data_IF_669225998202
#
_entry.id   IF_669225998202
#
_cell.length_a   1.000
_cell.length_b   1.000
_cell.length_c   1.000
_cell.angle_alpha   90.00
_cell.angle_beta   90.00
_cell.angle_gamma   90.00
#
_symmetry.space_group_name_H-M   'P 1'
#
loop_
_entity.id
_entity.type
_entity.pdbx_description
1 polymer ?
#
# COMPACT_ATOMS: atom_id res chain seq x y z
N UNK A 1 1.46 15.16 -3.53
CA UNK A 1 0.64 13.91 -2.92
C UNK A 1 0.96 13.15 -3.62
N UNK A 2 0.96 11.75 -3.14
CA UNK A 2 1.27 10.51 -4.16
C UNK A 2 -0.28 10.02 -4.16
N UNK A 3 -0.19 8.93 -5.10
CA UNK A 3 -1.60 7.95 -5.67
C UNK A 3 -1.62 6.75 -4.94
N UNK A 4 -2.53 6.20 -4.74
CA UNK A 4 -2.12 4.92 -3.96
C UNK A 4 -1.40 3.99 -4.52
N UNK A 5 -1.82 4.06 -6.01
CA UNK A 5 -0.65 3.26 -6.61
C UNK A 5 0.66 3.13 -6.07
N UNK A 6 0.92 4.90 -6.54
CA UNK A 6 2.69 5.62 -6.07
C UNK A 6 2.73 4.43 -4.77
N UNK A 7 2.29 4.96 -4.24
CA UNK A 7 2.18 4.28 -2.67
C UNK A 7 2.28 2.55 -2.89
N UNK A 8 1.72 1.94 -3.36
CA UNK A 8 1.88 0.40 -3.81
C UNK A 8 3.20 0.06 -3.97
N UNK A 9 3.68 0.85 -5.00
CA UNK A 9 4.68 0.48 -6.15
C UNK A 9 5.79 0.67 -5.24
N UNK A 10 5.91 2.03 -4.27
CA UNK A 10 7.50 2.32 -3.44
C UNK A 10 7.03 1.24 -2.72
N UNK A 11 6.14 1.02 -2.00
CA UNK A 11 6.02 -0.42 -0.81
C UNK A 11 6.55 -1.07 -1.62
N UNK A 12 6.21 -2.17 -2.57
CA UNK A 12 6.28 -3.24 -2.77
C UNK A 12 7.87 -3.24 -3.35
N UNK A 13 8.58 -2.25 -4.05
CA UNK A 13 9.81 -2.24 -3.92
C UNK A 13 10.58 -2.30 -2.77
N UNK A 14 10.32 -1.30 -1.38
CA UNK A 14 10.55 -1.57 -0.39
C UNK A 14 10.51 -3.18 0.36
N UNK A 15 9.58 -3.48 0.36
CA UNK A 15 9.52 -5.14 0.71
C UNK A 15 10.18 -5.75 -0.22
N UNK A 16 10.54 -5.94 -1.28
CA UNK A 16 11.31 -6.66 -2.10
C UNK A 16 12.83 -6.82 -1.77
N UNK A 17 13.11 -5.26 -1.54
CA UNK A 17 14.73 -4.86 -0.97
C UNK A 17 14.75 -6.04 0.41
N UNK A 18 13.95 -6.10 1.05
CA UNK A 18 14.24 -6.91 2.48
C UNK A 18 13.58 -8.45 2.06
N UNK A 19 13.91 -9.00 1.03
CA UNK A 19 14.16 -10.74 0.61
C UNK A 19 12.35 -10.49 1.03
N UNK A 20 11.09 -9.87 0.61
CA UNK A 20 9.98 -10.29 0.78
C UNK A 20 9.50 -10.92 -0.54
N UNK A 21 9.18 -12.33 -0.81
CA UNK A 21 8.89 -12.79 -2.09
C UNK A 21 7.90 -12.50 -2.77
N UNK A 22 6.57 -11.94 -1.65
CA UNK A 22 5.21 -12.04 -2.14
C UNK A 22 4.86 -9.96 -1.66
N UNK A 23 6.17 -9.35 -2.16
CA UNK A 23 6.44 -8.39 -2.24
C UNK A 23 4.94 -7.02 -2.42
N UNK A 24 4.24 -7.74 -3.49
CA UNK A 24 2.98 -6.73 -4.29
C UNK A 24 1.61 -7.38 -3.18
N UNK A 25 1.15 -8.70 -3.03
CA UNK A 25 1.22 -8.97 -2.32
C UNK A 25 0.45 -9.03 -0.80
N UNK A 26 2.06 -8.85 -0.17
CA UNK A 26 1.57 -8.23 0.92
C UNK A 26 1.57 -6.77 1.26
N UNK A 27 2.20 -6.18 0.20
CA UNK A 27 1.71 -4.60 0.03
C UNK A 27 0.47 -4.20 -0.04
N UNK A 28 -0.43 -4.70 -0.33
CA UNK A 28 -1.47 -4.87 -1.11
C UNK A 28 -2.65 -5.23 0.53
N UNK A 29 -2.49 -6.40 0.76
CA UNK A 29 -2.87 -6.62 1.97
C UNK A 29 -3.09 -5.48 3.07
N UNK A 30 -1.46 -5.23 3.32
CA UNK A 30 -1.37 -4.04 4.29
C UNK A 30 -2.09 -2.86 4.13
N UNK A 31 -1.91 -2.35 2.89
CA UNK A 31 -2.70 -0.57 2.46
C UNK A 31 -4.50 -1.32 2.53
N UNK A 32 -4.69 -2.12 2.09
CA UNK A 32 -6.58 -2.82 2.57
C UNK A 32 -6.71 -2.76 3.92
N UNK A 33 -5.59 -3.15 4.80
CA UNK A 33 -5.49 -2.99 6.06
C UNK A 33 -6.18 -1.92 6.48
N UNK A 34 -4.55 -1.20 6.32
CA UNK A 34 -4.81 0.59 6.76
C UNK A 34 -6.15 1.12 6.13
N UNK A 35 -6.48 1.15 5.00
CA UNK A 35 -7.34 1.62 4.63
C UNK A 35 -8.77 1.40 4.81
N UNK A 36 -8.95 0.07 5.56
CA UNK A 36 -10.05 -0.93 5.71
C UNK A 36 -11.21 -0.95 4.73
N UNK A 37 -10.57 -1.54 3.77
CA UNK A 37 -11.41 -2.05 2.11
C UNK A 37 -10.77 -2.87 2.21
N UNK A 38 -11.30 -4.01 1.74
CA UNK A 38 -10.78 -5.04 0.41
C UNK A 38 -10.09 -4.98 -0.29
N UNK A 39 -9.33 -6.06 -0.88
CA UNK A 39 -8.65 -5.75 -2.05
C UNK A 39 -9.37 -5.16 -3.36
N UNK A 40 -10.32 -5.64 -3.71
CA UNK A 40 -11.28 -5.13 -4.70
C UNK A 40 -11.59 -4.03 -4.79
N UNK A 41 -11.93 -3.03 -3.32
CA UNK A 41 -12.07 -1.70 -3.46
C UNK A 41 -11.07 -0.87 -3.54
N UNK A 42 -9.43 -2.02 -2.93
CA UNK A 42 -8.23 -1.26 -3.07
C UNK A 42 -7.51 -1.16 -5.07
N UNK A 43 -8.31 -1.90 -5.73
CA UNK A 43 -7.84 -1.32 -7.13
C UNK A 43 -8.55 -0.24 -8.16
N UNK A 44 -9.72 -0.05 -7.17
CA UNK A 44 -10.81 0.43 -7.86
C UNK A 44 -10.27 2.35 -7.09
N UNK A 45 -9.86 2.12 -6.13
CA UNK A 45 -8.64 3.43 -5.54
C UNK A 45 -7.36 3.93 -5.77
N UNK A 46 -7.06 3.32 -6.87
CA UNK A 46 -5.49 3.20 -7.01
C UNK A 46 -4.98 4.74 -7.86
N UNK A 47 -6.26 5.41 -8.17
CA UNK A 47 -6.12 6.71 -8.42
C UNK A 47 -5.97 8.18 -7.90
N UNK A 48 -6.61 7.50 -5.98
CA UNK A 48 -6.65 8.53 -5.41
C UNK A 48 -5.75 8.81 -4.79
N UNK A 49 -5.59 10.10 -4.51
CA UNK A 49 -4.79 10.48 -3.54
C UNK A 49 -4.27 10.41 -2.01
N UNK A 50 -3.62 10.06 -1.78
CA UNK A 50 -3.28 9.31 -0.09
C UNK A 50 -2.60 10.58 0.45
N UNK A 51 -2.78 10.47 1.62
CA UNK A 51 -1.92 11.94 2.69
C UNK A 51 -1.14 11.00 3.73
N UNK A 52 -0.04 11.98 4.04
CA UNK A 52 1.13 11.24 4.70
C UNK A 52 -0.03 10.43 6.09
N UNK A 53 -0.98 10.97 6.80
CA UNK A 53 -1.72 10.59 8.07
C UNK A 53 -2.13 8.83 7.73
N UNK A 54 -2.42 9.26 6.29
CA UNK A 54 -3.32 7.69 6.39
C UNK A 54 -2.59 6.76 5.82
N UNK A 55 -1.30 7.37 6.14
CA UNK A 55 0.33 6.52 5.62
C UNK A 55 1.19 5.86 6.89
N UNK A 56 0.64 6.95 8.16
CA UNK A 56 1.52 7.13 9.02
C UNK A 56 1.13 5.13 9.72
N UNK A 57 0.36 4.67 10.10
CA UNK A 57 -0.21 3.04 10.66
C UNK A 57 0.45 2.46 9.31
N UNK A 58 0.62 2.50 8.59
CA UNK A 58 1.28 1.28 7.66
C UNK A 58 3.03 1.54 8.20
N UNK A 59 3.53 3.00 8.00
CA UNK A 59 4.98 3.07 8.32
C UNK A 59 4.84 1.85 9.61
N UNK A 60 4.30 2.23 10.52
CA UNK A 60 5.00 1.42 12.25
C UNK A 60 4.41 -0.02 11.79
N UNK A 61 3.64 -0.32 10.68
CA UNK A 61 3.51 -2.09 10.53
C UNK A 61 4.89 -2.70 9.82
#
# INVERSE_FOLDING_TARGET
>A
MKTLLEVLQAGTDYLARQGCDEARATMQHLLAHVLHCNRTALYSQFDRPVEEAELAPLREL
#
